data_IF_683317354120
#
_entry.id   IF_683317354120
#
_cell.length_a   1.000
_cell.length_b   1.000
_cell.length_c   1.000
_cell.angle_alpha   90.00
_cell.angle_beta   90.00
_cell.angle_gamma   90.00
#
_symmetry.space_group_name_H-M   'P 1'
#
loop_
_entity.id
_entity.type
_entity.pdbx_description
1 polymer ?
#
# COMPACT_ATOMS: atom_id res chain seq x y z
N UNK A 1 -2.50 13.67 6.42
CA UNK A 1 -2.00 12.78 7.07
C UNK A 1 -2.23 12.35 8.08
N UNK A 2 -2.49 12.96 9.14
CA UNK A 2 -3.58 12.31 10.34
C UNK A 2 -4.49 11.67 9.88
N UNK A 3 -5.25 11.91 9.29
CA UNK A 3 -6.60 11.22 8.78
C UNK A 3 -6.27 9.15 8.26
N UNK A 4 -5.01 9.01 7.96
CA UNK A 4 -5.20 7.99 7.82
C UNK A 4 -4.12 6.81 8.55
N UNK A 5 -3.81 7.63 9.73
CA UNK A 5 -3.54 7.34 11.23
C UNK A 5 -4.37 6.92 12.43
N UNK A 6 -4.90 8.01 12.38
CA UNK A 6 -6.22 8.01 13.89
C UNK A 6 -7.11 7.29 13.15
N UNK A 7 -7.60 6.44 12.48
CA UNK A 7 -8.65 5.98 11.92
C UNK A 7 -8.38 4.29 11.76
N UNK A 8 -8.57 3.52 12.91
CA UNK A 8 -7.98 1.94 12.88
C UNK A 8 -8.41 1.51 11.32
N UNK A 9 -9.88 1.74 10.88
CA UNK A 9 -10.01 0.66 9.23
C UNK A 9 -9.41 1.29 8.33
N UNK A 10 -8.23 1.94 8.51
CA UNK A 10 -7.72 2.56 7.26
C UNK A 10 -6.46 1.96 7.44
N UNK A 11 -5.75 2.10 8.60
CA UNK A 11 -4.88 1.26 9.14
C UNK A 11 -4.33 -0.21 8.57
N UNK A 12 -5.90 -0.78 8.84
CA UNK A 12 -5.90 -2.52 8.04
C UNK A 12 -6.21 -1.84 6.90
N UNK A 13 -6.55 -1.30 6.14
CA UNK A 13 -6.46 -0.86 4.30
C UNK A 13 -5.22 -0.69 3.62
N UNK A 14 -3.77 0.13 4.15
CA UNK A 14 -2.76 -0.36 3.84
C UNK A 14 -1.79 -0.76 4.15
N UNK A 15 -1.60 -1.26 3.10
CA UNK A 15 -0.35 -2.32 2.88
C UNK A 15 -0.99 -4.12 2.44
N UNK A 16 -2.03 -4.06 2.55
CA UNK A 16 -2.59 -5.18 2.08
C UNK A 16 -4.32 -5.26 1.53
N UNK A 17 -4.65 -4.14 1.42
CA UNK A 17 -6.16 -4.38 0.89
C UNK A 17 -5.50 -3.30 -0.44
N UNK A 18 -6.85 -3.68 -1.47
CA UNK A 18 -7.01 -2.25 -2.64
C UNK A 18 -6.91 -0.97 -1.86
N UNK A 19 -6.41 -0.10 -2.47
CA UNK A 19 -6.83 1.17 -2.13
C UNK A 19 -8.25 1.93 -2.85
N UNK A 20 -9.25 1.93 -2.70
CA UNK A 20 -10.31 2.62 -2.96
C UNK A 20 -10.12 4.13 -2.71
N UNK A 21 -9.74 5.09 -3.82
CA UNK A 21 -9.71 6.55 -2.84
C UNK A 21 -11.40 7.00 -2.53
N UNK A 22 -12.53 6.67 -3.39
CA UNK A 22 -13.66 7.10 -3.28
C UNK A 22 -14.77 6.58 -1.88
N UNK A 23 -13.99 5.74 -1.28
CA UNK A 23 -14.53 4.99 0.01
C UNK A 23 -13.56 5.88 0.87
N UNK A 24 -12.17 6.16 0.68
CA UNK A 24 -11.66 6.97 1.83
C UNK A 24 -12.18 8.25 2.51
N UNK A 25 -12.40 9.04 0.32
CA UNK A 25 -12.52 10.22 0.52
C UNK A 25 -14.33 10.49 1.16
N UNK A 26 -15.25 9.40 1.16
CA UNK A 26 -16.30 9.36 1.90
C UNK A 26 -15.96 9.70 3.30
N UNK A 27 -15.34 8.61 4.33
CA UNK A 27 -15.29 8.07 5.97
C UNK A 27 -14.49 9.49 6.05
N UNK A 28 -13.45 10.19 5.30
CA UNK A 28 -12.39 11.12 5.89
C UNK A 28 -13.24 12.56 5.64
N UNK A 29 -14.34 12.66 4.93
CA UNK A 29 -15.15 13.99 4.35
C UNK A 29 -14.30 14.89 3.37
N UNK A 30 -13.72 14.41 2.61
CA UNK A 30 -12.63 14.89 1.44
C UNK A 30 -12.97 14.26 0.01
N UNK A 31 -12.58 15.03 -0.90
CA UNK A 31 -12.64 14.29 -2.74
C UNK A 31 -11.62 13.84 -2.47
N UNK A 32 -12.05 12.26 -3.42
CA UNK A 32 -11.47 11.33 -3.84
C UNK A 32 -10.17 11.63 -4.80
N UNK A 33 -10.08 13.15 -5.08
CA UNK A 33 -8.86 13.31 -5.75
C UNK A 33 -7.95 14.24 -4.58
N UNK A 34 -8.50 14.45 -3.58
CA UNK A 34 -7.71 15.17 -2.39
C UNK A 34 -7.26 13.71 -2.07
N UNK A 35 -7.50 12.60 -1.89
CA UNK A 35 -6.90 11.57 -1.82
C UNK A 35 -6.15 11.15 -2.61
N UNK A 36 -6.30 11.10 -3.84
CA UNK A 36 -5.38 10.60 -4.63
C UNK A 36 -3.99 11.64 -4.72
N UNK A 37 -3.90 12.89 -4.66
CA UNK A 37 -3.07 13.56 -3.85
C UNK A 37 -2.08 13.33 -2.71
N UNK A 38 -3.18 12.63 -1.95
CA UNK A 38 -2.24 12.06 -0.81
C UNK A 38 -0.96 10.88 -1.02
N UNK A 39 -1.56 10.08 -1.89
CA UNK A 39 -0.84 9.31 -2.10
C UNK A 39 0.29 9.40 -3.20
N UNK A 40 -0.12 10.29 -4.07
CA UNK A 40 1.39 11.04 -4.97
C UNK A 40 2.50 11.35 -3.73
N UNK A 41 2.04 12.50 -2.96
CA UNK A 41 2.93 13.06 -2.23
C UNK A 41 3.88 11.92 -1.01
N UNK A 42 3.04 10.46 -0.83
CA UNK A 42 3.86 9.60 -0.40
C UNK A 42 4.52 8.49 -1.44
N UNK A 43 4.10 8.76 -2.31
CA UNK A 43 5.17 8.14 -3.46
C UNK A 43 6.10 9.01 -3.83
N UNK A 44 6.00 10.34 -4.03
CA UNK A 44 6.99 10.79 -4.51
C UNK A 44 8.79 11.17 -2.75
N UNK A 45 7.68 11.11 -1.88
CA UNK A 45 8.80 11.25 -0.29
C UNK A 45 8.81 9.92 -0.30
N UNK A 46 9.13 8.86 -0.91
CA UNK A 46 9.59 7.36 -0.66
C UNK A 46 9.07 6.90 0.63
N UNK A 47 8.09 7.61 0.78
CA UNK A 47 7.63 6.69 2.01
C UNK A 47 6.79 5.41 2.10
N UNK A 48 6.34 5.27 0.54
CA UNK A 48 5.81 3.82 0.11
C UNK A 48 5.13 3.88 -1.31
N UNK A 49 4.32 3.04 -1.85
CA UNK A 49 4.46 2.63 -3.03
C UNK A 49 3.21 2.25 -4.00
N UNK A 50 2.49 2.35 -4.87
CA UNK A 50 1.44 1.06 -5.33
C UNK A 50 1.83 0.59 -5.95
N UNK A 51 1.32 -1.01 -5.86
CA UNK A 51 1.02 -2.17 -6.65
C UNK A 51 0.19 -2.23 -7.44
N UNK A 52 0.50 -1.98 -9.09
CA UNK A 52 -0.84 -2.38 -9.43
C UNK A 52 -1.20 -3.48 -9.31
N UNK A 53 -2.33 -3.93 -9.95
CA UNK A 53 -3.30 -5.32 -9.94
C UNK A 53 -2.72 -5.47 -11.48
N UNK A 54 -2.79 -6.93 -11.19
CA UNK A 54 -2.31 -7.85 -12.77
C UNK A 54 -3.22 -7.94 -13.74
N UNK A 55 -2.89 -6.89 -15.33
CA UNK A 55 -3.78 -7.21 -16.11
C UNK A 55 -3.79 -7.58 -17.63
N UNK A 56 -4.03 -8.50 -18.36
CA UNK A 56 -3.48 -8.56 -19.76
C UNK A 56 -3.85 -7.75 -20.36
N UNK A 57 -4.98 -6.99 -20.35
CA UNK A 57 -5.36 -5.33 -20.84
C UNK A 57 -5.64 -4.27 -20.32
N UNK A 58 -4.51 -3.64 -20.97
CA UNK A 58 -4.24 -2.46 -20.68
C UNK A 58 -5.13 -0.88 -20.34
N UNK A 59 -6.14 -1.41 -20.70
CA UNK A 59 -7.47 -0.25 -19.89
C UNK A 59 -8.18 -1.10 -18.90
N UNK A 60 -8.09 -2.10 -18.49
CA UNK A 60 -8.58 -2.43 -16.84
C UNK A 60 -7.14 -2.41 -16.10
N UNK A 61 -6.03 -2.56 -16.39
CA UNK A 61 -5.38 -2.00 -15.50
C UNK A 61 -5.30 -0.18 -14.71
N UNK A 62 -5.91 0.16 -15.94
CA UNK A 62 -6.00 1.84 -15.28
C UNK A 62 -7.17 2.17 -14.40
N UNK A 63 -8.17 1.09 -14.56
CA UNK A 63 -9.36 0.62 -13.88
C UNK A 63 -9.07 0.02 -12.59
N UNK A 64 -8.80 -1.17 -12.24
CA UNK A 64 -8.04 -1.58 -11.24
C UNK A 64 -7.23 -0.61 -9.91
N UNK A 65 -8.49 -0.45 -8.71
CA UNK A 65 -7.34 0.33 -7.80
C UNK A 65 -6.03 -0.63 -7.50
N UNK A 66 -5.02 0.10 -7.26
CA UNK A 66 -3.72 -0.31 -6.52
C UNK A 66 -3.78 -0.76 -5.30
N UNK A 67 -3.09 -1.80 -4.97
CA UNK A 67 -2.80 -1.70 -3.11
C UNK A 67 -1.35 -1.11 -3.02
N UNK A 68 -1.56 -0.25 -1.56
CA UNK A 68 -0.55 0.71 -1.44
C UNK A 68 0.70 -0.04 -0.35
N UNK A 69 2.14 0.06 -0.66
CA UNK A 69 2.57 -0.82 0.50
C UNK A 69 3.94 0.41 0.88
N UNK A 70 3.92 0.43 2.18
CA UNK A 70 4.87 1.23 2.99
C UNK A 70 6.52 0.92 2.44
N UNK A 71 7.66 1.73 1.99
CA UNK A 71 9.08 1.03 1.71
C UNK A 71 9.29 0.33 2.92
N UNK A 72 9.54 0.40 4.17
CA UNK A 72 9.65 -0.68 4.98
C UNK A 72 8.42 -1.24 5.76
N UNK A 73 8.90 -2.64 5.66
CA UNK A 73 7.68 -2.82 6.77
C UNK A 73 7.51 -2.84 8.67
N UNK A 74 8.51 -2.55 9.08
CA UNK A 74 8.58 -2.08 10.29
C UNK A 74 8.32 -0.58 10.52
N UNK A 75 8.70 -0.14 9.58
CA UNK A 75 7.83 1.24 9.31
C UNK A 75 6.34 1.25 9.53
N UNK A 76 5.57 0.18 8.64
CA UNK A 76 4.30 0.22 8.43
C UNK A 76 3.99 -0.66 9.72
N UNK A 77 4.37 -1.65 10.16
CA UNK A 77 3.85 -2.29 12.06
C UNK A 77 3.93 -0.95 12.55
N UNK A 78 5.01 -0.12 12.69
CA UNK A 78 5.07 1.17 13.92
C UNK A 78 3.71 2.21 13.90
N UNK A 79 3.19 2.28 12.40
CA UNK A 79 2.17 3.64 11.50
C UNK A 79 1.01 2.60 12.46
N UNK A 80 0.54 1.27 12.41
CA UNK A 80 -0.67 0.71 12.26
C UNK A 80 -0.66 0.09 13.68
N UNK A 81 0.22 0.36 14.57
CA UNK A 81 0.42 -0.08 16.13
C UNK A 81 0.54 -1.82 16.14
N UNK A 82 0.87 -2.38 15.14
CA UNK A 82 0.68 -3.42 14.93
C UNK A 82 1.82 -3.97 16.33
N UNK A 83 0.81 -4.83 17.44
CA UNK A 83 1.90 -5.43 18.65
C UNK A 83 2.95 -6.63 17.86
N UNK A 84 3.50 -7.54 18.91
CA UNK A 84 3.88 -8.58 18.60
C UNK A 84 3.37 -9.14 17.62
N UNK A 85 4.05 -9.38 16.44
CA UNK A 85 3.66 -10.50 15.02
C UNK A 85 3.53 -11.78 15.78
N UNK A 86 2.36 -12.78 16.17
CA UNK A 86 2.20 -14.18 16.27
C UNK A 86 2.09 -14.87 14.76
N UNK A 87 2.82 -15.89 14.45
CA UNK A 87 2.84 -16.82 13.56
C UNK A 87 1.65 -17.46 13.53
N UNK A 88 0.62 -17.35 12.12
CA UNK A 88 -0.67 -17.88 12.10
C UNK A 88 -1.96 -16.72 12.04
N UNK A 89 -1.26 -15.41 12.71
CA UNK A 89 -2.54 -14.49 12.51
C UNK A 89 -2.42 -13.85 11.13
N UNK A 90 -3.81 -12.93 11.14
CA UNK A 90 -3.65 -12.26 9.81
C UNK A 90 -2.68 -11.02 9.45
N UNK A 91 -2.38 -10.79 10.68
CA UNK A 91 -1.27 -10.12 10.89
C UNK A 91 0.03 -10.20 10.62
N UNK A 92 0.61 -11.10 10.74
CA UNK A 92 1.96 -12.13 10.63
C UNK A 92 1.59 -12.21 8.98
N UNK A 93 0.56 -12.42 8.33
CA UNK A 93 0.61 -12.83 7.12
C UNK A 93 0.84 -11.68 6.44
N UNK A 94 -0.07 -10.72 6.73
CA UNK A 94 0.13 -9.24 5.95
C UNK A 94 1.69 -8.39 6.34
N UNK A 95 2.23 -8.59 7.25
CA UNK A 95 3.81 -8.50 7.48
C UNK A 95 4.58 -9.19 6.71
N UNK A 96 4.54 -10.42 6.45
CA UNK A 96 5.13 -11.50 5.40
C UNK A 96 4.69 -11.00 4.30
N UNK A 97 3.86 -10.54 3.94
CA UNK A 97 3.46 -10.35 2.47
C UNK A 97 4.24 -8.79 1.99
N UNK A 98 4.37 -7.89 2.71
CA UNK A 98 4.74 -6.57 2.97
C UNK A 98 6.45 -6.83 2.56
N UNK A 99 6.89 -7.53 3.26
CA UNK A 99 8.90 -7.76 3.77
C UNK A 99 8.80 -8.95 2.15
N UNK A 100 8.11 -9.55 1.43
CA UNK A 100 8.21 -10.45 0.28
C UNK A 100 8.14 -9.23 -0.48
N UNK A 101 7.24 -8.53 -0.77
CA UNK A 101 7.28 -7.74 -1.93
C UNK A 101 8.37 -6.39 -1.94
N UNK A 102 8.32 -6.00 -0.38
CA UNK A 102 9.38 -4.66 -0.41
C UNK A 102 11.05 -5.62 -1.12
N UNK A 103 11.21 -6.68 -0.78
CA UNK A 103 12.80 -7.68 -0.90
C UNK A 103 12.37 -7.18 -2.51
N UNK A 104 11.33 -8.14 -3.02
CA UNK A 104 11.05 -8.35 -4.48
C UNK A 104 11.50 -6.80 -5.07
N UNK A 105 10.95 -5.86 -4.72
CA UNK A 105 11.07 -4.53 -5.29
C UNK A 105 12.31 -3.76 -5.20
N UNK A 106 13.16 -4.01 -4.07
CA UNK A 106 14.81 -3.77 -4.08
C UNK A 106 15.23 -4.24 -5.08
N UNK A 107 15.49 -6.01 -5.04
CA UNK A 107 15.77 -6.76 -5.98
C UNK A 107 15.87 -6.12 -8.01
N UNK A 108 14.60 -5.91 -7.69
CA UNK A 108 14.50 -5.39 -9.23
C UNK A 108 15.00 -4.22 -9.80
N UNK A 109 15.08 -2.79 -8.71
CA UNK A 109 15.81 -2.03 -8.20
C UNK A 109 17.22 -2.29 -8.40
N UNK A 110 18.28 -3.00 -7.72
CA UNK A 110 19.06 -3.41 -7.97
C UNK A 110 19.83 -4.27 -8.69
N UNK A 111 19.07 -5.12 -9.59
CA UNK A 111 19.31 -5.54 -11.26
C UNK A 111 18.75 -5.05 -12.54
N UNK A 112 18.73 -3.27 -11.75
CA UNK A 112 18.07 -2.63 -13.36
C UNK A 112 17.31 -3.28 -14.06
N UNK A 113 16.06 -3.67 -13.77
CA UNK A 113 15.65 -5.11 -14.25
C UNK A 113 14.16 -3.95 -14.94
N UNK A 114 13.78 -4.14 -16.05
CA UNK A 114 12.25 -3.87 -16.62
C UNK A 114 11.06 -4.63 -16.30
N UNK A 115 11.44 -5.19 -15.43
CA UNK A 115 10.13 -6.28 -14.98
C UNK A 115 9.38 -5.87 -13.88
N UNK A 116 8.24 -5.33 -13.89
CA UNK A 116 7.12 -4.87 -13.18
C UNK A 116 6.75 -5.75 -12.28
N UNK A 117 6.60 -5.46 -11.05
CA UNK A 117 5.22 -6.38 -9.70
C UNK A 117 4.12 -5.78 -9.88
N UNK A 118 3.39 -6.60 -10.03
CA UNK A 118 1.95 -6.44 -9.82
C UNK A 118 1.45 -7.40 -8.71
N UNK A 119 -0.31 -7.18 -8.48
CA UNK A 119 -0.71 -8.60 -7.73
C UNK A 119 -1.84 -8.71 -8.40
#
# INVERSE_FOLDING_TARGET
>A
MSIFIENPQYNLSIGTRIVNNNNIAQDCGVSANTVASYFDILEDTLVGFRLPAFSKVMKRRLVQAPRFYYFDVGIANHLLHRGNLVRGTAEYGHAFEHLVIQELKAWLTYNDSDERLTF
#
